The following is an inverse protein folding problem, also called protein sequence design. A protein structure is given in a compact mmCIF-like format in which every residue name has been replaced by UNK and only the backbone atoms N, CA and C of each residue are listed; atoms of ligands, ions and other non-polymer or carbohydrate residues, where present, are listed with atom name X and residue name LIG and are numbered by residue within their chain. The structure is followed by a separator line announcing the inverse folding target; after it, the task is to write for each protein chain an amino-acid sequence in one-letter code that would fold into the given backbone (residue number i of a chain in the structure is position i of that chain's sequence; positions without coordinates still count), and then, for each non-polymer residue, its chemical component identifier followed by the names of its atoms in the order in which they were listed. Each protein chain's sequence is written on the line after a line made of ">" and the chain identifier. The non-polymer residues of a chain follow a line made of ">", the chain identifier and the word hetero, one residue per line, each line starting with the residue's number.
data_IF_501731227012
#
_entry.id   IF_501731227012
#
_cell.length_a   1.000
_cell.length_b   1.000
_cell.length_c   1.000
_cell.angle_alpha   90.00
_cell.angle_beta   90.00
_cell.angle_gamma   90.00
#
_symmetry.space_group_name_H-M   'P 1'
#
loop_
_entity.id
_entity.type
_entity.pdbx_description
1 polymer ?
#
# COMPACT_ATOMS: atom_id res chain seq x y z
N UNK A 1 -47.94 -19.28 8.71
CA UNK A 1 -48.01 -17.56 7.60
C UNK A 1 -46.94 -17.28 7.16
N UNK A 2 -47.32 -17.15 5.70
CA UNK A 2 -46.16 -17.43 4.60
C UNK A 2 -45.48 -16.10 4.59
N UNK A 3 -43.53 -16.17 4.44
CA UNK A 3 -43.31 -14.26 3.97
C UNK A 3 -43.65 -14.64 2.80
N UNK A 4 -43.50 -13.01 2.23
CA UNK A 4 -43.71 -12.14 1.12
C UNK A 4 -42.24 -12.22 0.33
N UNK A 5 -42.37 -13.19 -0.95
CA UNK A 5 -41.45 -12.60 -1.92
C UNK A 5 -41.17 -10.76 -2.30
N UNK A 6 -40.10 -10.65 -2.31
CA UNK A 6 -39.72 -9.53 -3.56
C UNK A 6 -38.10 -9.67 -3.77
N UNK A 7 -37.66 -10.19 -4.71
CA UNK A 7 -36.50 -10.69 -5.43
C UNK A 7 -36.42 -9.22 -6.27
N UNK A 8 -35.82 -8.95 -6.72
CA UNK A 8 -35.31 -8.27 -8.10
C UNK A 8 -33.55 -8.66 -8.48
N UNK A 9 -33.39 -9.11 -9.37
CA UNK A 9 -31.98 -8.98 -9.59
C UNK A 9 -31.47 -7.68 -9.88
N UNK A 10 -29.83 -7.98 -9.56
CA UNK A 10 -29.14 -6.67 -9.91
C UNK A 10 -28.58 -6.80 -11.39
N UNK A 11 -28.65 -5.72 -12.27
CA UNK A 11 -28.76 -5.77 -13.36
C UNK A 11 -26.97 -6.08 -14.30
N UNK A 12 -27.39 -6.96 -14.75
CA UNK A 12 -25.79 -7.92 -15.39
C UNK A 12 -25.33 -6.69 -16.39
N UNK A 13 -24.13 -6.36 -16.58
CA UNK A 13 -23.28 -5.74 -17.71
C UNK A 13 -23.32 -6.17 -18.94
N UNK A 14 -23.52 -5.29 -19.34
CA UNK A 14 -23.61 -5.62 -20.81
C UNK A 14 -23.05 -3.56 -21.36
N UNK A 15 -21.78 -4.28 -21.70
CA UNK A 15 -21.29 -3.61 -23.40
C UNK A 15 -22.00 -1.50 -23.13
N UNK A 16 -20.71 -0.85 -23.23
CA UNK A 16 -20.67 0.26 -23.97
C UNK A 16 -18.97 0.32 -25.15
N UNK A 17 -18.88 -0.52 -25.83
CA UNK A 17 -18.31 -0.53 -26.81
C UNK A 17 -18.53 0.79 -27.32
N UNK A 18 -17.72 1.75 -27.66
CA UNK A 18 -17.37 3.24 -28.29
C UNK A 18 -16.37 2.93 -28.73
N UNK A 19 -16.72 3.29 -30.25
CA UNK A 19 -15.85 3.21 -31.36
C UNK A 19 -14.72 4.92 -31.30
N UNK A 20 -13.23 4.45 -31.31
CA UNK A 20 -12.43 5.46 -31.86
C UNK A 20 -12.54 5.69 -33.02
N UNK A 21 -12.92 6.90 -33.79
CA UNK A 21 -12.79 7.25 -34.81
C UNK A 21 -11.50 8.24 -34.85
N UNK A 22 -10.58 7.37 -35.76
CA UNK A 22 -9.53 8.10 -35.98
C UNK A 22 -9.35 9.30 -37.30
N UNK A 23 -9.44 10.51 -37.19
CA UNK A 23 -9.32 11.24 -38.30
C UNK A 23 -7.65 11.46 -38.14
N UNK A 24 -7.49 12.07 -39.96
CA UNK A 24 -6.33 11.93 -39.90
C UNK A 24 -5.54 13.00 -40.25
N UNK A 25 -4.31 13.33 -40.07
CA UNK A 25 -3.51 14.32 -39.79
C UNK A 25 -3.44 15.26 -40.91
N UNK A 26 -3.48 16.93 -40.75
CA UNK A 26 -3.10 17.19 -41.95
C UNK A 26 -2.00 17.63 -41.96
N UNK A 27 -1.25 17.37 -42.91
CA UNK A 27 -0.18 18.20 -43.98
C UNK A 27 0.20 19.43 -43.30
N UNK A 28 1.04 20.08 -42.60
CA UNK A 28 1.54 21.58 -42.20
C UNK A 28 3.26 21.69 -43.35
N UNK A 29 2.70 22.19 -44.33
CA UNK A 29 4.14 22.56 -45.63
C UNK A 29 5.15 23.38 -44.55
N UNK A 30 6.41 22.78 -45.23
CA UNK A 30 7.56 23.88 -43.96
C UNK A 30 7.99 25.09 -44.71
N UNK A 31 7.94 26.68 -44.10
CA UNK A 31 7.77 27.54 -44.31
C UNK A 31 9.37 28.12 -43.95
N UNK A 32 9.91 28.69 -45.65
CA UNK A 32 10.71 28.95 -45.56
C UNK A 32 11.30 30.76 -44.89
N UNK A 33 12.58 30.16 -43.77
CA UNK A 33 13.17 31.36 -43.43
C UNK A 33 14.06 32.20 -44.08
N UNK A 34 13.62 33.78 -44.16
CA UNK A 34 14.07 34.69 -44.99
C UNK A 34 15.17 35.21 -44.20
N UNK A 35 16.60 35.45 -44.67
CA UNK A 35 17.48 36.19 -43.66
C UNK A 35 17.33 37.64 -43.34
N UNK A 36 17.46 37.50 -41.82
CA UNK A 36 16.99 38.90 -41.48
C UNK A 36 18.81 39.48 -41.69
N UNK A 37 18.57 41.32 -41.59
CA UNK A 37 19.84 42.21 -41.69
C UNK A 37 20.20 42.83 -40.25
N UNK A 38 21.49 42.87 -40.36
CA UNK A 38 22.10 43.30 -39.24
C UNK A 38 21.72 44.64 -38.78
N UNK A 39 21.73 44.93 -37.48
CA UNK A 39 21.45 46.28 -37.47
C UNK A 39 22.42 47.52 -36.83
N UNK A 40 22.57 48.14 -37.17
CA UNK A 40 23.84 49.39 -36.67
C UNK A 40 24.48 49.28 -35.56
N UNK A 41 26.09 49.61 -35.26
CA UNK A 41 26.80 49.67 -34.38
C UNK A 41 25.76 50.83 -33.13
N UNK A 42 26.26 50.56 -32.20
CA UNK A 42 25.80 51.40 -30.72
C UNK A 42 27.38 51.64 -30.12
N UNK A 43 27.77 52.88 -29.56
CA UNK A 43 28.69 53.35 -28.61
C UNK A 43 29.35 52.30 -27.24
N UNK A 44 30.48 52.40 -27.33
CA UNK A 44 30.66 52.11 -25.85
C UNK A 44 30.14 52.52 -24.62
N UNK A 45 29.27 51.71 -23.46
CA UNK A 45 28.49 51.84 -22.53
C UNK A 45 29.83 51.48 -21.45
N UNK A 46 30.38 52.23 -20.51
CA UNK A 46 31.50 52.12 -19.61
C UNK A 46 29.99 50.59 -18.66
N UNK A 47 31.60 49.73 -18.18
CA UNK A 47 30.85 48.68 -17.54
C UNK A 47 31.13 49.12 -16.12
N UNK A 48 29.95 49.23 -15.44
CA UNK A 48 29.92 49.42 -14.00
C UNK A 48 29.61 47.79 -13.76
N UNK A 49 30.83 46.90 -13.07
CA UNK A 49 30.73 45.51 -12.57
C UNK A 49 29.99 45.74 -11.13
N UNK A 50 28.87 45.26 -11.24
CA UNK A 50 27.63 44.77 -10.04
C UNK A 50 28.12 43.96 -10.05
N UNK A 51 28.71 42.95 -8.69
CA UNK A 51 28.95 42.04 -8.55
C UNK A 51 27.70 41.02 -8.06
N UNK A 52 27.77 40.35 -9.20
CA UNK A 52 26.46 39.45 -9.01
C UNK A 52 27.04 38.11 -8.05
N UNK A 53 25.79 39.11 -6.80
CA UNK A 53 25.25 37.62 -5.72
C UNK A 53 24.66 36.17 -6.11
N UNK A 54 25.81 35.48 -6.43
CA UNK A 54 25.34 34.03 -7.21
C UNK A 54 24.92 33.66 -5.89
N UNK A 55 23.73 33.79 -4.82
CA UNK A 55 22.91 32.67 -4.16
C UNK A 55 23.33 31.45 -4.58
N UNK A 56 23.83 30.64 -3.71
CA UNK A 56 23.89 29.13 -4.14
C UNK A 56 22.34 28.88 -4.06
N UNK A 57 21.69 28.58 -5.21
CA UNK A 57 20.53 27.44 -5.51
C UNK A 57 20.99 26.50 -4.79
N UNK A 58 21.29 26.03 -3.27
CA UNK A 58 20.72 25.19 -2.50
C UNK A 58 19.75 24.07 -3.12
N UNK A 59 19.90 23.38 -4.28
CA UNK A 59 18.97 22.37 -4.49
C UNK A 59 19.08 21.24 -2.98
N UNK A 60 17.84 21.81 -2.19
CA UNK A 60 16.81 20.65 -1.50
C UNK A 60 16.76 20.01 -1.85
N UNK A 61 17.90 18.66 -1.58
CA UNK A 61 18.21 17.25 -2.58
C UNK A 61 16.65 16.90 -1.89
N UNK A 62 15.55 16.53 -2.41
CA UNK A 62 14.02 15.93 -1.89
C UNK A 62 14.44 14.63 -1.23
N UNK A 63 13.89 14.45 0.06
CA UNK A 63 14.21 14.06 1.08
C UNK A 63 13.94 12.41 0.08
N UNK A 64 14.34 11.60 0.38
CA UNK A 64 14.31 9.93 -0.92
C UNK A 64 12.60 9.71 -0.05
N UNK A 65 12.00 9.25 -1.06
CA UNK A 65 10.56 8.67 -0.24
C UNK A 65 10.94 7.78 0.46
N UNK A 66 9.50 7.44 1.42
CA UNK A 66 9.80 6.45 2.27
C UNK A 66 9.18 5.25 1.96
N UNK A 67 9.58 4.31 2.45
CA UNK A 67 8.71 2.83 1.94
C UNK A 67 8.40 2.42 2.94
N UNK A 68 7.03 1.89 2.73
CA UNK A 68 6.11 1.31 4.29
C UNK A 68 5.53 -0.16 3.26
N UNK A 69 5.04 -1.19 4.15
CA UNK A 69 5.02 -2.68 3.92
C UNK A 69 3.76 -2.97 4.72
N UNK A 70 2.44 -3.34 3.91
CA UNK A 70 1.35 -3.45 4.71
C UNK A 70 1.79 -4.81 5.04
N UNK A 71 0.83 -4.83 6.82
CA UNK A 71 1.07 -6.19 8.03
C UNK A 71 -0.17 -5.94 8.09
N UNK A 72 -0.45 -8.09 7.66
CA UNK A 72 -1.62 -8.17 8.37
C UNK A 72 -1.39 -9.29 9.81
N UNK A 73 -2.23 -9.61 10.65
CA UNK A 73 -2.04 -10.44 12.35
C UNK A 73 -2.97 -11.35 11.68
N UNK A 74 -2.20 -12.46 10.25
CA UNK A 74 -2.97 -13.86 10.59
C UNK A 74 -2.07 -14.78 11.75
N UNK A 75 -1.10 -14.81 11.83
CA UNK A 75 -0.15 -15.25 12.77
C UNK A 75 -0.08 -15.19 14.64
N UNK A 76 -0.89 -14.62 14.71
CA UNK A 76 -1.09 -14.34 16.55
C UNK A 76 -2.27 -15.28 16.92
N UNK A 77 -2.17 -16.75 16.44
CA UNK A 77 -3.65 -17.20 17.16
C UNK A 77 -4.64 -17.53 16.77
N UNK A 78 -5.36 -17.97 17.24
CA UNK A 78 -6.86 -17.81 16.69
C UNK A 78 -7.28 -18.75 15.60
N UNK A 79 -8.82 -18.54 15.13
CA UNK A 79 -9.01 -19.32 14.08
C UNK A 79 -8.69 -18.58 12.24
N UNK A 80 -8.40 -17.71 12.60
CA UNK A 80 -7.74 -16.86 11.38
C UNK A 80 -6.43 -17.73 11.19
N UNK A 81 -5.47 -17.88 11.95
CA UNK A 81 -3.89 -18.42 11.92
C UNK A 81 -4.29 -20.04 11.44
N UNK A 82 -4.99 -20.91 12.44
CA UNK A 82 -5.91 -21.83 11.70
C UNK A 82 -5.85 -21.92 10.36
N UNK A 83 -6.58 -21.12 10.01
CA UNK A 83 -6.89 -21.45 8.12
C UNK A 83 -5.73 -21.16 7.32
N UNK A 84 -5.03 -19.95 7.94
CA UNK A 84 -3.50 -19.48 7.35
C UNK A 84 -3.11 -20.60 7.17
N UNK A 85 -2.61 -21.66 8.21
CA UNK A 85 -2.11 -22.45 8.49
C UNK A 85 -2.70 -24.10 7.66
N UNK A 86 -3.81 -24.42 7.58
CA UNK A 86 -4.47 -24.81 6.74
C UNK A 86 -3.89 -24.15 4.75
N UNK A 87 -4.04 -23.24 4.62
CA UNK A 87 -4.05 -22.74 3.18
C UNK A 87 -2.88 -23.21 2.75
N UNK A 88 -1.75 -23.08 4.05
CA UNK A 88 0.20 -22.70 3.75
C UNK A 88 -0.05 -24.48 3.49
N UNK A 89 0.08 -25.36 4.56
CA UNK A 89 0.43 -26.38 4.84
C UNK A 89 0.58 -27.65 3.74
N UNK A 90 0.03 -27.75 2.57
CA UNK A 90 -0.12 -28.31 1.26
C UNK A 90 1.77 -28.46 0.87
N UNK A 91 2.27 -29.16 0.37
CA UNK A 91 3.58 -29.54 0.26
C UNK A 91 3.77 -28.35 -1.01
N UNK A 92 3.10 -27.95 -1.95
CA UNK A 92 2.95 -27.01 -3.61
C UNK A 92 3.26 -25.64 -2.75
N UNK A 93 2.45 -25.26 -1.72
CA UNK A 93 2.49 -23.81 -0.71
C UNK A 93 3.18 -23.52 -0.01
N UNK A 94 4.06 -25.02 0.78
CA UNK A 94 4.96 -24.21 1.82
C UNK A 94 6.38 -23.81 1.45
N UNK A 95 7.02 -23.64 0.29
CA UNK A 95 7.70 -22.37 0.10
C UNK A 95 7.45 -20.96 0.55
N UNK A 96 5.85 -20.86 0.62
CA UNK A 96 5.26 -19.36 1.27
C UNK A 96 4.78 -19.36 2.69
N UNK A 97 5.39 -20.57 3.89
CA UNK A 97 5.20 -20.41 5.15
C UNK A 97 6.40 -19.62 5.51
N UNK A 98 6.10 -18.78 6.33
CA UNK A 98 7.36 -17.63 6.87
C UNK A 98 8.36 -18.64 7.85
N UNK A 99 9.51 -17.51 7.92
CA UNK A 99 10.55 -18.35 8.17
C UNK A 99 10.85 -19.28 9.98
N UNK A 100 9.72 -18.54 10.74
CA UNK A 100 9.84 -19.28 11.74
C UNK A 100 8.50 -20.47 11.79
N UNK A 101 7.95 -20.68 10.65
CA UNK A 101 6.66 -21.75 11.31
C UNK A 101 7.53 -23.04 11.10
N UNK A 102 6.91 -24.00 11.35
CA UNK A 102 7.17 -25.46 11.94
C UNK A 102 5.92 -26.15 10.88
N UNK A 103 6.68 -27.70 10.82
CA UNK A 103 5.84 -28.75 10.63
C UNK A 103 5.45 -29.36 11.56
N UNK A 104 4.84 -30.17 12.00
CA UNK A 104 3.86 -30.92 12.98
C UNK A 104 4.54 -32.49 12.57
N UNK A 105 4.11 -33.33 12.88
CA UNK A 105 4.30 -34.79 12.80
C UNK A 105 3.47 -34.91 11.69
N UNK A 106 2.28 -34.34 11.58
CA UNK A 106 1.44 -35.09 10.36
C UNK A 106 1.71 -33.85 9.70
N UNK A 107 2.79 -33.36 9.11
CA UNK A 107 3.52 -32.24 8.07
C UNK A 107 2.44 -30.74 7.76
N UNK A 108 1.58 -30.88 9.09
CA UNK A 108 0.85 -29.69 8.80
C UNK A 108 1.48 -28.52 9.78
N UNK A 109 1.58 -27.55 8.65
CA UNK A 109 1.95 -25.62 9.23
C UNK A 109 1.84 -25.88 10.38
N UNK A 110 2.63 -25.11 11.31
CA UNK A 110 1.93 -24.61 12.23
C UNK A 110 3.16 -22.94 12.45
N UNK A 111 2.24 -22.15 12.86
CA UNK A 111 2.77 -20.03 12.73
C UNK A 111 2.18 -19.39 14.14
N UNK A 112 3.37 -19.48 14.79
CA UNK A 112 3.61 -18.46 15.59
C UNK A 112 3.98 -17.30 15.89
N UNK A 113 3.65 -16.27 15.44
CA UNK A 113 4.35 -15.33 15.41
C UNK A 113 4.27 -14.55 17.20
N UNK A 114 4.19 -14.94 18.26
CA UNK A 114 3.84 -14.99 19.71
C UNK A 114 5.41 -15.41 20.16
N UNK A 115 5.54 -16.27 19.59
CA UNK A 115 7.15 -16.81 20.00
C UNK A 115 8.31 -15.94 20.27
N UNK A 116 8.76 -16.22 21.58
CA UNK A 116 9.61 -14.77 21.71
C UNK A 116 10.79 -15.21 20.49
N UNK A 117 11.22 -13.48 20.63
CA UNK A 117 12.03 -12.83 19.69
C UNK A 117 12.03 -12.54 18.14
N UNK A 118 10.66 -13.47 18.04
CA UNK A 118 9.68 -12.72 16.47
C UNK A 118 10.00 -11.68 15.88
N UNK A 119 9.47 -10.80 16.69
CA UNK A 119 8.69 -9.33 16.64
C UNK A 119 10.02 -8.66 16.05
N UNK A 120 11.17 -9.08 16.91
CA UNK A 120 12.64 -8.19 17.19
C UNK A 120 13.46 -8.69 15.42
N UNK A 121 13.20 -9.93 15.64
CA UNK A 121 13.87 -10.58 14.29
C UNK A 121 12.97 -9.85 12.96
N UNK A 122 11.83 -10.14 12.64
CA UNK A 122 10.78 -9.16 11.82
C UNK A 122 11.60 -7.90 11.29
N UNK A 123 11.64 -7.24 12.87
CA UNK A 123 11.93 -5.40 12.47
C UNK A 123 13.34 -5.45 11.93
N UNK A 124 13.96 -5.79 12.55
CA UNK A 124 15.62 -6.66 12.23
C UNK A 124 15.99 -6.35 10.47
N UNK A 125 14.89 -7.77 9.53
CA UNK A 125 14.89 -8.18 8.36
C UNK A 125 14.27 -6.49 8.16
N UNK A 126 13.06 -6.02 8.81
CA UNK A 126 12.58 -4.73 7.73
C UNK A 126 13.75 -3.34 7.59
N UNK A 127 14.46 -3.42 8.51
CA UNK A 127 15.21 -2.19 8.94
C UNK A 127 16.29 -2.75 8.08
N UNK A 128 16.63 -3.89 7.78
CA UNK A 128 18.06 -4.15 7.00
C UNK A 128 17.54 -4.20 5.64
N UNK A 129 16.46 -4.38 5.09
CA UNK A 129 15.77 -4.12 3.91
C UNK A 129 15.78 -2.42 3.15
N UNK A 130 15.59 -1.81 4.04
CA UNK A 130 15.55 -0.46 4.26
C UNK A 130 14.19 -0.16 4.33
N UNK A 131 13.48 -0.29 5.22
CA UNK A 131 11.81 -0.19 4.87
C UNK A 131 11.59 0.88 6.13
N UNK A 132 11.14 1.72 5.85
CA UNK A 132 11.04 2.68 6.96
C UNK A 132 9.68 2.36 7.98
N UNK A 133 8.69 1.66 8.07
CA UNK A 133 7.53 2.08 8.31
C UNK A 133 7.10 0.41 8.18
N UNK A 134 5.87 -0.05 8.94
CA UNK A 134 5.10 -1.02 8.87
C UNK A 134 3.76 -0.03 8.75
N UNK A 135 2.51 -0.70 7.75
CA UNK A 135 1.06 -0.04 7.95
C UNK A 135 0.17 -1.34 8.87
N UNK A 136 -0.15 -1.20 9.78
CA UNK A 136 -0.85 -2.05 10.60
C UNK A 136 -2.20 -2.15 10.20
N UNK A 137 -2.58 -3.27 9.55
CA UNK A 137 -4.38 -3.22 9.03
C UNK A 137 -5.31 -3.53 11.04
N UNK A 138 -5.66 -2.52 11.12
CA UNK A 138 -6.41 -2.36 12.88
C UNK A 138 -7.38 -3.32 12.93
N UNK A 139 -7.50 -3.39 14.14
CA UNK A 139 -8.33 -4.47 14.28
C UNK A 139 -8.87 -4.14 16.05
N UNK A 140 -10.12 -4.43 16.68
CA UNK A 140 -10.75 -3.61 17.85
C UNK A 140 -9.33 -4.29 19.22
N UNK A 141 -9.46 -3.49 19.86
CA UNK A 141 -7.52 -4.07 20.64
C UNK A 141 -8.85 -5.00 21.40
N UNK A 142 -7.82 -6.16 21.84
CA UNK A 142 -8.08 -7.43 22.20
C UNK A 142 -8.35 -8.69 21.42
N UNK A 143 -8.62 -8.10 20.23
CA UNK A 143 -8.78 -9.39 19.27
C UNK A 143 -7.14 -9.62 18.73
N UNK A 144 -7.44 -11.05 18.30
CA UNK A 144 -5.86 -11.81 18.01
C UNK A 144 -5.42 -11.20 16.73
N UNK A 145 -6.41 -10.18 16.30
CA UNK A 145 -5.34 -9.55 14.50
C UNK A 145 -4.85 -8.40 15.09
N UNK A 146 -4.83 -7.96 16.31
CA UNK A 146 -4.15 -6.59 16.65
C UNK A 146 -3.23 -7.23 18.03
N UNK A 147 -2.86 -8.36 17.69
CA UNK A 147 -1.19 -8.79 18.54
C UNK A 147 -0.15 -8.62 18.40
N UNK A 148 0.17 -8.36 16.82
CA UNK A 148 1.46 -8.11 16.42
C UNK A 148 1.89 -6.52 16.62
N UNK A 149 0.42 -5.50 16.22
CA UNK A 149 0.73 -4.53 16.60
C UNK A 149 1.37 -3.99 18.20
N UNK A 150 0.31 -4.81 19.17
CA UNK A 150 0.93 -4.99 21.09
C UNK A 150 1.99 -5.07 21.05
N UNK A 151 2.66 -6.36 20.45
CA UNK A 151 4.08 -7.03 20.55
C UNK A 151 5.23 -6.06 19.45
N UNK A 152 4.73 -5.54 18.52
CA UNK A 152 5.68 -4.34 18.34
C UNK A 152 5.86 -3.06 18.90
N UNK A 153 5.10 -2.37 19.34
CA UNK A 153 5.07 -1.24 20.69
C UNK A 153 5.83 -1.67 21.77
N UNK A 154 5.85 -3.25 22.31
CA UNK A 154 6.66 -3.53 23.38
C UNK A 154 7.74 -3.89 23.12
N UNK A 155 8.07 -3.64 21.99
CA UNK A 155 9.95 -4.60 21.49
C UNK A 155 10.59 -3.37 22.15
N UNK A 156 11.73 -3.71 22.26
CA UNK A 156 12.47 -3.01 22.78
C UNK A 156 13.71 -2.23 21.29
N UNK A 157 13.12 -3.34 20.30
CA UNK A 157 13.50 -2.71 18.61
C UNK A 157 12.77 -2.15 17.94
N UNK A 158 11.93 -1.45 18.80
CA UNK A 158 10.52 -0.63 17.82
C UNK A 158 10.99 0.84 17.09
N UNK A 159 11.69 0.97 18.01
CA UNK A 159 12.47 2.80 17.73
C UNK A 159 13.37 2.07 15.98
N UNK A 160 13.31 1.26 15.39
CA UNK A 160 14.20 0.71 14.66
C UNK A 160 13.38 0.70 13.17
N UNK A 161 12.18 0.82 13.35
CA UNK A 161 10.66 1.21 12.34
C UNK A 161 9.78 1.58 12.31
N UNK A 162 9.41 2.60 11.70
CA UNK A 162 8.07 3.43 12.09
C UNK A 162 7.25 2.46 11.91
N UNK A 163 6.07 3.24 12.06
CA UNK A 163 4.73 2.21 12.30
C UNK A 163 3.68 3.03 11.39
N UNK A 164 2.67 2.87 11.19
CA UNK A 164 1.03 3.72 10.82
C UNK A 164 0.09 2.37 11.30
N UNK A 165 -1.02 2.91 10.65
CA UNK A 165 -2.53 2.53 10.96
C UNK A 165 -3.20 2.36 9.59
N UNK A 166 -3.41 1.26 9.20
CA UNK A 166 -4.63 1.10 8.15
C UNK A 166 -5.84 0.71 9.15
N UNK A 167 -6.90 2.02 9.13
CA UNK A 167 -7.84 1.81 9.48
C UNK A 167 -9.24 0.67 8.97
N UNK A 168 -9.76 -0.50 9.91
CA UNK A 168 -10.19 -1.17 9.17
C UNK A 168 -11.86 -1.87 9.80
N UNK A 169 -11.55 -2.64 11.01
CA UNK A 169 -12.58 -3.10 11.83
C UNK A 169 -12.61 -2.34 12.81
N UNK A 170 -11.73 -1.32 13.39
CA UNK A 170 -11.46 -0.34 14.39
C UNK A 170 -12.82 0.29 14.42
N UNK A 171 -13.40 0.67 13.30
CA UNK A 171 -14.56 1.67 13.74
C UNK A 171 -16.01 0.77 13.94
N UNK A 172 -15.92 -0.65 13.87
CA UNK A 172 -16.98 -1.83 13.66
C UNK A 172 -17.52 -2.13 15.05
N UNK A 173 -16.49 -1.82 16.36
CA UNK A 173 -16.54 -2.18 17.22
C UNK A 173 -17.92 -1.90 17.83
N UNK A 174 -18.36 -2.27 18.74
CA UNK A 174 -19.95 -2.21 19.57
C UNK A 174 -20.01 -0.78 20.03
N UNK A 175 -21.10 -0.16 20.58
CA UNK A 175 -21.35 0.86 20.30
C UNK A 175 -20.34 1.80 22.00
N UNK A 176 -20.87 0.53 22.98
CA UNK A 176 -19.80 0.99 24.23
C UNK A 176 -18.51 0.85 24.01
N UNK A 177 -17.89 -0.03 23.30
CA UNK A 177 -16.09 -0.01 23.07
C UNK A 177 -15.90 1.66 22.32
N UNK A 178 -16.74 2.00 21.57
CA UNK A 178 -16.50 2.87 20.77
C UNK A 178 -15.57 3.97 21.31
N UNK A 179 -15.68 4.84 22.87
CA UNK A 179 -15.47 5.65 22.98
C UNK A 179 -13.60 5.30 23.69
N UNK A 180 -13.22 4.28 23.93
CA UNK A 180 -12.23 4.04 24.35
C UNK A 180 -11.31 3.43 23.29
N UNK A 181 -12.10 3.02 22.20
CA UNK A 181 -11.14 2.30 20.58
C UNK A 181 -11.04 3.82 20.11
N UNK A 182 -11.75 4.68 19.92
CA UNK A 182 -11.68 6.30 19.21
C UNK A 182 -10.11 6.78 20.45
N UNK A 183 -9.90 6.89 21.38
CA UNK A 183 -9.13 7.44 22.37
C UNK A 183 -8.29 6.45 22.28
N UNK A 184 -7.86 5.09 21.95
CA UNK A 184 -6.56 4.65 21.84
C UNK A 184 -6.15 4.74 20.23
N UNK A 185 -6.79 4.74 19.27
CA UNK A 185 -6.35 5.19 18.07
C UNK A 185 -5.55 6.59 17.92
N UNK A 186 -6.22 7.25 19.05
CA UNK A 186 -5.32 9.04 19.07
C UNK A 186 -4.34 8.77 19.85
N UNK A 187 -4.18 7.92 20.70
CA UNK A 187 -2.67 7.87 21.19
C UNK A 187 -2.11 7.38 20.37
N UNK A 188 -2.05 6.34 19.26
CA UNK A 188 -1.44 5.61 18.44
C UNK A 188 -0.50 6.51 17.79
N UNK A 189 -1.77 7.33 17.38
CA UNK A 189 -1.04 8.56 16.23
C UNK A 189 0.07 9.13 17.30
N UNK A 190 -0.16 9.16 17.98
CA UNK A 190 1.15 10.42 18.95
C UNK A 190 2.40 9.48 19.20
N UNK A 191 2.77 8.24 19.27
CA UNK A 191 3.68 7.16 20.03
C UNK A 191 4.94 7.81 19.04
N UNK A 192 5.87 7.92 20.13
CA UNK A 192 7.34 7.66 18.90
C UNK A 192 7.30 6.95 18.06
N UNK A 193 7.86 7.81 16.97
CA UNK A 193 7.98 6.46 15.46
C UNK A 193 6.76 6.32 14.25
N UNK A 194 5.62 7.04 15.22
CA UNK A 194 4.23 7.20 14.16
C UNK A 194 4.90 7.79 12.71
N UNK A 195 4.33 6.92 11.46
CA UNK A 195 5.05 7.47 10.13
C UNK A 195 4.27 8.90 9.53
N UNK A 196 4.96 9.92 9.92
CA UNK A 196 4.15 10.55 8.69
C UNK A 196 4.01 11.44 7.42
N UNK A 197 3.38 11.85 6.61
CA UNK A 197 3.19 12.40 5.43
C UNK A 197 3.66 14.06 5.59
N UNK A 198 4.97 14.51 5.75
CA UNK A 198 5.35 15.83 6.10
C UNK A 198 5.16 15.93 7.48
N UNK A 199 4.27 16.59 8.50
CA UNK A 199 3.94 16.80 9.87
C UNK A 199 3.37 15.88 10.18
N UNK A 200 2.12 15.44 9.69
CA UNK A 200 0.82 14.71 9.38
C UNK A 200 0.82 13.11 9.67
N UNK A 201 0.60 12.99 11.05
CA UNK A 201 0.28 11.34 11.26
C UNK A 201 -0.06 10.71 9.88
N UNK A 202 0.24 9.62 9.33
CA UNK A 202 -0.45 8.93 7.98
C UNK A 202 -1.12 7.42 8.31
N UNK A 203 -2.71 7.98 8.08
CA UNK A 203 -3.43 6.77 8.55
C UNK A 203 -3.97 6.45 6.95
N UNK A 204 -3.49 5.15 7.16
CA UNK A 204 -4.91 4.58 5.54
C UNK A 204 -6.06 4.39 5.89
N UNK A 205 -7.01 4.06 5.34
CA UNK A 205 -8.15 3.27 5.67
C UNK A 205 -8.76 2.41 4.31
N UNK A 206 -8.80 0.98 4.64
CA UNK A 206 -9.45 -0.08 3.57
C UNK A 206 -10.81 -0.45 4.29
N UNK A 207 -10.96 -1.07 3.27
CA UNK A 207 -13.05 -1.72 3.58
C UNK A 207 -14.06 -0.64 4.52
N UNK A 208 -13.30 0.85 4.46
CA UNK A 208 -14.03 1.56 5.13
C UNK A 208 -15.63 2.16 4.74
N UNK A 209 -16.39 1.57 5.52
CA UNK A 209 -17.91 1.32 5.00
C UNK A 209 -18.32 3.20 5.28
N UNK A 210 -18.09 3.88 4.92
CA UNK A 210 -18.55 5.59 5.25
C UNK A 210 -19.49 5.52 4.32
N UNK A 211 -20.39 4.55 3.72
CA UNK A 211 -21.57 5.11 3.33
C UNK A 211 -22.92 4.26 4.34
N UNK A 212 -22.07 3.22 5.77
CA UNK A 212 -22.87 3.17 6.81
C UNK A 212 -23.09 4.38 7.61
N UNK A 213 -24.24 5.09 7.79
CA UNK A 213 -24.55 5.68 8.63
C UNK A 213 -23.33 6.03 10.11
N UNK A 214 -23.29 4.71 10.82
CA UNK A 214 -22.56 4.45 12.14
C UNK A 214 -21.07 4.92 11.90
N UNK A 215 -20.73 4.35 10.69
CA UNK A 215 -18.72 3.87 10.44
C UNK A 215 -18.73 5.29 9.96
N UNK A 216 -19.65 6.07 9.66
CA UNK A 216 -19.27 7.93 8.83
C UNK A 216 -19.22 8.29 10.20
N UNK A 217 -20.26 7.98 10.92
CA UNK A 217 -20.44 9.51 12.31
C UNK A 217 -18.89 9.22 12.76
N UNK A 218 -18.91 7.79 13.08
CA UNK A 218 -17.79 7.21 14.32
C UNK A 218 -16.25 8.24 13.45
N UNK A 219 -16.13 7.70 12.24
CA UNK A 219 -14.99 8.32 11.03
C UNK A 219 -14.86 10.15 11.42
N UNK A 220 -16.26 10.81 11.94
CA UNK A 220 -16.22 12.04 11.53
C UNK A 220 -16.00 12.74 13.12
N UNK A 221 -16.12 11.51 14.32
CA UNK A 221 -16.02 11.75 15.78
C UNK A 221 -14.33 11.39 16.08
N UNK A 222 -13.76 10.60 15.14
CA UNK A 222 -12.07 10.22 15.42
C UNK A 222 -11.26 11.37 14.60
N UNK A 223 -11.88 11.91 14.28
CA UNK A 223 -11.57 13.25 12.85
C UNK A 223 -11.31 14.28 14.43
N UNK A 224 -12.81 14.71 14.77
CA UNK A 224 -12.83 15.49 15.84
C UNK A 224 -12.23 15.52 16.54
N UNK A 225 -11.93 14.16 17.52
CA UNK A 225 -10.91 13.56 18.74
C UNK A 225 -9.79 14.61 18.00
N UNK A 226 -8.86 13.91 16.77
CA UNK A 226 -7.50 13.99 16.51
C UNK A 226 -7.33 15.68 16.55
N UNK A 227 -8.29 16.26 15.73
CA UNK A 227 -8.29 17.62 15.83
C UNK A 227 -8.30 18.53 17.97
N UNK A 228 -9.30 17.68 18.39
CA UNK A 228 -9.25 18.15 19.22
C UNK A 228 -7.56 17.85 20.32
N UNK A 229 -6.83 16.79 20.05
CA UNK A 229 -5.65 16.06 20.69
C UNK A 229 -4.23 17.29 20.01
N UNK A 230 -4.78 18.26 19.02
CA UNK A 230 -4.04 18.81 17.89
C UNK A 230 -2.86 18.22 16.94
N UNK A 231 -3.35 17.18 16.88
CA UNK A 231 -3.34 16.50 15.25
C UNK A 231 -4.16 16.69 14.09
N UNK A 232 -3.33 16.89 12.98
CA UNK A 232 -3.97 17.12 11.91
C UNK A 232 -3.92 15.45 10.80
N UNK A 233 -4.22 14.15 10.84
CA UNK A 233 -3.84 13.40 10.29
C UNK A 233 -3.98 13.41 8.73
N UNK A 234 -3.08 12.71 7.82
CA UNK A 234 -3.42 12.69 6.59
C UNK A 234 -3.60 11.20 6.46
N UNK A 235 -5.14 11.72 6.19
CA UNK A 235 -5.98 10.35 5.61
C UNK A 235 -6.18 9.53 4.19
N UNK A 236 -5.49 8.55 4.24
CA UNK A 236 -5.76 7.92 2.31
C UNK A 236 -6.69 6.69 2.48
N UNK A 237 -7.75 6.99 1.42
CA UNK A 237 -8.42 6.04 1.16
C UNK A 237 -7.55 4.68 0.66
N UNK A 238 -7.87 3.94 0.55
CA UNK A 238 -7.32 2.68 0.00
C UNK A 238 -8.90 1.90 -0.94
N UNK A 239 -8.30 2.12 -2.50
CA UNK A 239 -9.58 2.22 -3.12
C UNK A 239 -9.16 1.24 -4.70
N UNK A 240 -9.82 1.35 -5.41
CA UNK A 240 -9.05 0.82 -6.61
C UNK A 240 -8.96 1.63 -8.13
N UNK A 241 -9.67 2.57 -7.95
CA UNK A 241 -9.50 3.37 -9.10
C UNK A 241 -9.37 5.14 -8.89
N UNK A 242 -8.08 5.70 -8.87
CA UNK A 242 -7.75 6.64 -8.04
C UNK A 242 -8.31 8.29 -8.02
N UNK A 243 -8.96 8.08 -9.56
CA UNK A 243 -9.66 9.30 -9.39
C UNK A 243 -11.21 9.62 -9.49
N UNK A 244 -12.01 8.02 -9.04
CA UNK A 244 -12.65 8.20 -8.91
C UNK A 244 -13.46 7.73 -7.52
N UNK A 245 -12.37 7.46 -6.71
CA UNK A 245 -12.34 7.00 -5.53
C UNK A 245 -11.81 8.27 -4.74
N UNK A 246 -11.06 9.39 -5.29
CA UNK A 246 -10.65 10.41 -4.71
C UNK A 246 -11.75 11.48 -4.48
N UNK A 247 -12.63 11.63 -5.66
CA UNK A 247 -13.75 11.97 -6.08
C UNK A 247 -15.07 11.84 -5.11
N UNK A 248 -15.02 10.40 -5.16
CA UNK A 248 -16.13 10.18 -4.11
C UNK A 248 -15.71 10.51 -2.76
N UNK A 249 -14.99 10.55 -2.10
CA UNK A 249 -14.21 10.69 -0.80
C UNK A 249 -12.97 11.79 -0.21
N UNK A 250 -13.02 12.70 -0.93
CA UNK A 250 -12.41 14.02 -0.74
C UNK A 250 -13.00 14.68 0.40
N UNK A 251 -14.51 14.80 0.15
CA UNK A 251 -15.42 15.68 0.91
C UNK A 251 -15.34 14.78 2.41
N UNK A 252 -14.97 13.90 2.69
CA UNK A 252 -14.98 13.11 3.79
C UNK A 252 -13.85 13.74 4.36
N UNK A 253 -12.96 14.06 3.83
CA UNK A 253 -11.50 14.13 4.81
C UNK A 253 -10.15 13.68 4.12
N UNK A 254 -10.25 12.69 3.19
CA UNK A 254 -9.18 11.95 2.72
C UNK A 254 -8.60 12.78 1.81
N UNK A 255 -7.07 12.83 2.25
CA UNK A 255 -6.13 13.97 1.57
C UNK A 255 -5.47 12.96 0.34
N UNK A 256 -5.61 12.19 0.55
CA UNK A 256 -4.58 11.42 -0.94
C UNK A 256 -5.79 9.44 -1.11
N UNK A 257 -5.20 9.20 -2.15
CA UNK A 257 -5.78 7.54 -2.20
C UNK A 257 -4.79 6.87 -2.32
N UNK A 258 -4.68 5.23 -2.28
CA UNK A 258 -3.56 4.11 -2.57
C UNK A 258 -4.24 2.86 -2.69
N UNK A 259 -3.89 1.62 -2.84
CA UNK A 259 -4.73 0.31 -2.77
C UNK A 259 -4.45 -0.42 -1.40
N UNK A 260 -4.81 -1.42 -0.84
CA UNK A 260 -4.40 -1.90 -0.17
C UNK A 260 -3.53 -3.26 -1.06
N UNK A 261 -4.74 -3.94 -2.33
CA UNK A 261 -3.46 -4.63 -2.78
C UNK A 261 -3.78 -4.91 -4.29
N UNK A 262 -3.45 -5.30 -5.65
CA UNK A 262 -4.28 -4.99 -7.17
C UNK A 262 -4.54 -6.60 -7.37
N UNK A 263 -5.39 -7.20 -7.31
CA UNK A 263 -6.10 -7.98 -8.41
C UNK A 263 -5.77 -8.33 -9.53
N UNK A 264 -4.89 -9.50 -10.33
CA UNK A 264 -4.42 -9.99 -11.22
C UNK A 264 -4.58 -11.10 -12.15
N UNK A 265 -4.86 -11.45 -13.36
CA UNK A 265 -5.00 -12.57 -13.97
C UNK A 265 -3.77 -13.11 -15.02
N UNK A 266 -3.40 -11.93 -15.28
CA UNK A 266 -2.29 -11.63 -16.09
C UNK A 266 -1.25 -12.47 -15.52
N UNK A 267 -0.21 -14.04 -15.91
CA UNK A 267 0.33 -14.82 -15.90
C UNK A 267 1.72 -14.51 -15.38
N UNK A 268 2.34 -13.58 -16.36
CA UNK A 268 3.63 -13.06 -16.48
C UNK A 268 3.63 -11.35 -15.57
N UNK A 269 4.59 -11.87 -14.52
CA UNK A 269 4.38 -10.46 -13.33
C UNK A 269 5.32 -9.30 -13.99
N UNK A 270 5.76 -9.07 -14.90
CA UNK A 270 6.14 -8.23 -15.58
C UNK A 270 5.14 -7.23 -16.36
N UNK A 271 4.16 -8.01 -16.92
CA UNK A 271 2.78 -7.56 -17.83
C UNK A 271 1.56 -7.14 -16.64
N UNK A 272 1.74 -8.10 -15.64
CA UNK A 272 0.80 -7.32 -14.24
C UNK A 272 0.88 -6.12 -13.58
N UNK A 273 2.24 -5.94 -13.21
CA UNK A 273 3.22 -4.92 -13.16
C UNK A 273 2.52 -3.51 -13.56
N UNK A 274 2.61 -4.04 -15.05
CA UNK A 274 3.02 -2.63 -15.81
C UNK A 274 1.58 -2.27 -16.28
N UNK A 275 0.43 -3.54 -15.69
CA UNK A 275 -1.22 -2.89 -16.48
C UNK A 275 -1.28 -2.02 -15.39
N UNK A 276 -0.53 -2.75 -13.97
CA UNK A 276 -1.51 -2.00 -12.93
C UNK A 276 -1.25 -0.71 -12.81
N UNK A 277 0.17 -0.45 -13.18
CA UNK A 277 0.77 1.02 -13.22
C UNK A 277 0.11 1.75 -14.11
N UNK A 278 -0.12 1.51 -15.50
CA UNK A 278 -0.66 1.88 -16.23
C UNK A 278 -2.42 2.54 -15.86
N UNK A 279 -2.86 1.37 -15.21
CA UNK A 279 -4.23 1.88 -14.82
C UNK A 279 -4.56 2.58 -13.29
N UNK A 280 -3.65 2.81 -12.42
CA UNK A 280 -3.79 3.31 -11.20
C UNK A 280 -2.63 4.55 -11.10
N UNK A 281 -1.08 4.55 -11.67
CA UNK A 281 -0.56 5.45 -11.46
C UNK A 281 -0.52 6.40 -12.75
N UNK A 282 -0.67 6.00 -13.86
CA UNK A 282 -1.14 6.91 -14.81
C UNK A 282 -2.38 7.38 -14.89
N UNK A 283 -3.53 6.84 -14.12
CA UNK A 283 -4.67 7.50 -13.62
C UNK A 283 -4.23 8.93 -12.95
N UNK A 284 -3.58 8.72 -11.80
CA UNK A 284 -3.42 9.56 -10.62
C UNK A 284 -2.86 10.70 -11.47
N UNK A 285 -2.02 10.64 -12.46
CA UNK A 285 -1.48 11.30 -13.19
C UNK A 285 -1.84 12.56 -14.33
N UNK A 286 -2.62 11.84 -14.29
CA UNK A 286 -3.72 12.67 -16.45
C UNK A 286 -4.80 13.38 -15.61
N UNK A 287 -5.11 12.92 -13.89
CA UNK A 287 -6.03 13.46 -13.64
C UNK A 287 -5.63 14.65 -11.77
N UNK A 288 -4.39 14.19 -12.10
CA UNK A 288 -3.66 15.04 -10.85
C UNK A 288 -4.17 14.81 -9.15
N UNK A 289 -4.33 13.58 -8.93
CA UNK A 289 -5.27 12.91 -7.91
C UNK A 289 -3.84 12.49 -7.18
N UNK A 290 -4.10 13.07 -5.57
CA UNK A 290 -2.71 13.31 -4.14
C UNK A 290 -2.94 11.44 -4.28
N UNK A 291 -1.99 10.58 -4.35
CA UNK A 291 -1.62 9.58 -4.63
C UNK A 291 -0.47 9.09 -3.77
N UNK A 292 -0.62 7.43 -3.29
CA UNK A 292 0.82 7.03 -2.84
C UNK A 292 0.82 5.88 -3.53
N UNK A 293 1.63 5.45 -4.35
CA UNK A 293 2.00 4.76 -5.24
C UNK A 293 1.55 3.39 -4.34
N UNK A 294 1.39 2.22 -4.82
CA UNK A 294 1.39 0.61 -4.13
C UNK A 294 2.42 -0.27 -5.17
N UNK A 295 3.44 -0.70 -4.55
CA UNK A 295 4.23 -1.65 -4.81
C UNK A 295 4.16 -2.95 -4.68
N UNK A 296 3.63 -4.05 -5.87
CA UNK A 296 2.98 -5.42 -5.16
C UNK A 296 4.08 -6.02 -5.35
N UNK A 297 4.20 -7.05 -4.30
CA UNK A 297 4.92 -8.47 -4.47
C UNK A 297 4.83 -9.56 -4.96
N UNK A 298 3.17 -9.72 -6.09
CA UNK A 298 2.71 -10.74 -6.15
C UNK A 298 1.23 -10.89 -5.48
N UNK A 299 0.49 -11.57 -6.49
CA UNK A 299 -1.18 -11.99 -6.32
C UNK A 299 -1.48 -13.17 -6.29
N UNK A 300 -1.20 -14.36 -5.74
CA UNK A 300 -1.57 -15.61 -6.36
C UNK A 300 -2.59 -16.23 -4.91
N UNK A 301 -3.28 -16.36 -5.41
CA UNK A 301 -4.79 -16.66 -4.41
C UNK A 301 -4.67 -18.18 -4.17
N UNK A 302 -4.06 -19.08 -4.77
CA UNK A 302 -3.87 -20.55 -5.25
C UNK A 302 -4.54 -21.54 -3.65
N UNK A 303 -3.36 -20.81 -2.82
CA UNK A 303 -3.44 -21.68 -1.25
C UNK A 303 -5.31 -21.76 -1.08
N UNK A 304 -5.76 -20.09 -0.61
CA UNK A 304 -7.07 -20.07 -0.75
C UNK A 304 -8.15 -20.81 -1.69
N UNK A 305 -7.98 -21.12 -2.89
CA UNK A 305 -8.56 -21.84 -3.32
C UNK A 305 -8.28 -22.99 -3.43
N UNK A 306 -7.40 -23.82 -2.92
CA UNK A 306 -7.14 -24.86 -2.59
C UNK A 306 -8.41 -25.45 -0.54
N UNK A 307 -7.62 -24.28 0.15
CA UNK A 307 -9.22 -24.34 1.57
C UNK A 307 -9.38 -22.85 1.28
N UNK A 308 -10.27 -22.69 1.45
CA UNK A 308 -11.12 -21.44 1.28
C UNK A 308 -11.03 -21.08 2.27
N UNK A 309 -11.03 -20.23 3.08
CA UNK A 309 -11.19 -19.33 3.85
C UNK A 309 -12.87 -18.46 4.23
N UNK A 310 -13.15 -18.72 5.84
CA UNK A 310 -14.55 -18.13 6.07
C UNK A 310 -14.47 -16.92 6.08
N UNK A 311 -13.83 -16.02 6.01
CA UNK A 311 -13.73 -14.32 6.35
C UNK A 311 -14.00 -13.94 4.65
N UNK A 312 -13.53 -14.64 3.18
CA UNK A 312 -14.01 -14.41 1.83
C UNK A 312 -15.45 -15.32 1.81
N UNK A 313 -16.36 -14.47 1.28
CA UNK A 313 -17.34 -14.90 1.20
C UNK A 313 -17.40 -15.14 -0.73
N UNK A 314 -17.57 -15.66 -1.28
CA UNK A 314 -17.93 -16.09 -2.91
C UNK A 314 -17.21 -15.19 -3.90
N UNK A 315 -15.58 -15.77 -3.20
CA UNK A 315 -14.36 -14.30 -3.73
C UNK A 315 -14.25 -14.28 -5.48
N UNK A 316 -13.84 -13.35 -5.39
CA UNK A 316 -14.02 -13.00 -7.58
C UNK A 316 -13.04 -13.60 -7.77
N UNK A 317 -12.10 -14.63 -7.24
CA UNK A 317 -10.82 -15.15 -7.61
C UNK A 317 -11.26 -17.08 -7.79
N UNK A 318 -12.38 -17.11 -7.20
CA UNK A 318 -12.68 -18.50 -6.74
C UNK A 318 -12.90 -19.67 -7.88
N UNK A 319 -13.24 -19.21 -9.25
CA UNK A 319 -12.64 -19.59 -10.09
C UNK A 319 -11.87 -19.46 -10.93
N UNK A 320 -10.58 -18.80 -10.75
CA UNK A 320 -10.00 -18.09 -11.52
C UNK A 320 -8.78 -19.10 -12.00
N UNK A 321 -8.12 -19.18 -13.26
CA UNK A 321 -7.78 -20.04 -13.25
C UNK A 321 -6.19 -19.87 -13.62
N UNK A 322 -5.55 -18.64 -13.99
CA UNK A 322 -4.56 -17.74 -14.18
C UNK A 322 -4.24 -16.79 -12.73
N UNK A 323 -3.12 -17.20 -12.65
CA UNK A 323 -2.28 -15.96 -11.15
C UNK A 323 -1.04 -15.37 -11.62
N UNK A 324 -0.87 -14.36 -11.39
CA UNK A 324 0.39 -13.88 -11.83
C UNK A 324 1.38 -14.35 -11.37
N UNK A 325 2.31 -15.39 -12.02
CA UNK A 325 3.60 -15.84 -11.61
C UNK A 325 4.21 -15.28 -10.23
N UNK A 326 5.12 -15.91 -9.44
CA UNK A 326 6.25 -15.28 -8.26
C UNK A 326 7.11 -14.36 -8.83
N UNK A 327 7.42 -12.86 -8.62
CA UNK A 327 8.39 -12.21 -8.69
C UNK A 327 9.79 -12.92 -8.96
N UNK A 328 10.29 -12.47 -10.15
CA UNK A 328 11.99 -12.56 -9.63
C UNK A 328 12.50 -11.20 -8.90
N UNK A 329 13.65 -11.52 -8.50
CA UNK A 329 14.31 -10.50 -7.90
C UNK A 329 14.72 -9.14 -8.58
N UNK A 330 14.83 -9.36 -10.03
CA UNK A 330 15.15 -8.64 -10.33
C UNK A 330 13.61 -7.67 -11.12
N UNK A 331 12.74 -8.06 -11.17
CA UNK A 331 11.37 -7.72 -11.18
C UNK A 331 10.84 -6.62 -9.86
N UNK A 332 11.01 -7.10 -8.71
CA UNK A 332 10.70 -6.80 -7.55
C UNK A 332 12.08 -5.15 -7.79
N UNK A 333 12.49 -5.32 -7.70
CA UNK A 333 14.27 -4.52 -7.77
C UNK A 333 13.69 -3.33 -8.38
N UNK A 334 12.80 -3.67 -10.14
CA UNK A 334 12.71 -2.66 -10.99
C UNK A 334 11.31 -2.04 -11.12
N UNK A 335 10.55 -2.80 -10.32
CA UNK A 335 8.88 -2.17 -9.99
C UNK A 335 9.05 -1.11 -8.97
N UNK A 336 9.76 -1.79 -8.01
CA UNK A 336 10.28 -0.68 -6.49
C UNK A 336 11.01 0.73 -6.92
N UNK A 337 12.09 0.63 -7.65
CA UNK A 337 12.66 1.23 -8.51
C UNK A 337 12.00 2.71 -9.42
N UNK A 338 10.79 1.94 -9.97
CA UNK A 338 10.14 3.03 -11.06
C UNK A 338 9.45 3.47 -9.86
N UNK A 339 8.44 3.24 -8.90
CA UNK A 339 7.77 3.63 -7.66
C UNK A 339 8.66 4.94 -7.20
N UNK A 340 9.96 4.72 -6.94
CA UNK A 340 10.60 5.92 -5.85
C UNK A 340 10.62 6.95 -7.07
N UNK A 341 10.95 6.58 -8.71
CA UNK A 341 11.46 7.38 -9.17
C UNK A 341 9.54 8.21 -10.01
N UNK A 342 8.79 7.76 -9.92
CA UNK A 342 7.53 8.33 -10.37
C UNK A 342 7.18 9.21 -8.52
N UNK A 343 7.36 9.16 -7.50
CA UNK A 343 6.71 9.86 -6.64
C UNK A 343 8.43 11.16 -6.22
N UNK A 344 9.54 10.70 -6.66
CA UNK A 344 9.97 12.02 -7.08
C UNK A 344 10.22 12.66 -7.90
N UNK A 345 9.39 12.10 -9.10
CA UNK A 345 9.72 13.24 -10.50
C UNK A 345 8.17 14.07 -10.55
N UNK A 346 6.87 13.45 -9.34
CA UNK A 346 5.50 13.58 -9.18
C UNK A 346 5.36 14.37 -7.75
N UNK A 347 6.19 15.55 -7.42
CA UNK A 347 5.39 15.41 -5.82
C UNK A 347 4.21 16.49 -6.06
N UNK A 348 3.57 16.77 -6.55
CA UNK A 348 2.26 17.50 -6.63
C UNK A 348 1.52 16.30 -6.82
N UNK A 349 1.61 15.37 -7.05
CA UNK A 349 0.61 14.00 -6.95
C UNK A 349 0.96 13.06 -6.23
N UNK A 350 2.69 13.42 -5.83
CA UNK A 350 2.42 12.48 -4.85
C UNK A 350 3.44 13.18 -3.04
N UNK A 351 2.54 13.76 -2.81
CA UNK A 351 2.18 15.33 -1.86
C UNK A 351 3.13 14.24 -0.11
N UNK A 352 2.72 13.43 -0.56
CA UNK A 352 2.49 12.20 1.04
C UNK A 352 4.61 11.71 0.94
N UNK A 353 4.77 11.94 0.01
CA UNK A 353 6.44 11.04 -0.44
C UNK A 353 6.31 9.69 -0.04
N UNK A 354 5.85 9.40 -0.26
CA UNK A 354 5.88 7.24 0.32
C UNK A 354 5.70 6.82 -0.63
N UNK A 355 5.92 5.32 -0.52
CA UNK A 355 5.24 4.39 -1.14
C UNK A 355 4.98 3.36 -0.14
N UNK A 356 3.88 2.26 -0.66
CA UNK A 356 3.09 1.33 -0.03
C UNK A 356 3.36 -0.28 -0.26
N UNK A 357 3.90 -1.22 0.23
CA UNK A 357 4.13 -2.06 -0.17
C UNK A 357 3.15 -3.13 -0.22
N UNK A 358 2.25 -4.06 -0.92
CA UNK A 358 1.36 -5.37 -0.89
C UNK A 358 2.80 -6.36 -0.92
N UNK A 359 2.78 -7.33 0.27
CA UNK A 359 2.59 -6.84 1.80
C UNK A 359 3.93 -6.99 2.43
N UNK A 360 3.91 -6.85 4.00
CA UNK A 360 4.98 -7.67 4.37
C UNK A 360 4.33 -8.78 4.47
N UNK A 361 3.24 -9.67 4.80
CA UNK A 361 3.13 -11.10 5.29
C UNK A 361 1.37 -11.79 4.58
N UNK A 362 1.16 -11.25 3.53
CA UNK A 362 0.38 -12.08 2.71
C UNK A 362 0.39 -13.04 1.52
N UNK A 363 1.21 -13.98 2.89
CA UNK A 363 1.79 -15.06 2.10
C UNK A 363 1.07 -16.28 1.34
N UNK A 364 -0.36 -16.39 1.82
CA UNK A 364 -1.01 -17.01 1.44
C UNK A 364 -2.01 -16.55 0.36
N UNK A 365 -1.79 -15.35 -0.06
CA UNK A 365 -2.79 -14.23 -1.11
C UNK A 365 -1.40 -14.41 -2.36
N UNK A 366 0.22 -14.31 -1.81
CA UNK A 366 1.44 -14.49 -3.10
C UNK A 366 1.88 -13.24 -2.78
N UNK A 367 1.48 -12.16 -1.83
CA UNK A 367 2.28 -10.89 -1.88
C UNK A 367 2.82 -10.92 -0.70
N UNK A 368 4.43 -11.09 -0.17
CA UNK A 368 5.50 -11.21 0.99
C UNK A 368 6.58 -10.28 0.65
N UNK A 369 7.18 -9.86 2.04
CA UNK A 369 8.26 -9.31 1.85
C UNK A 369 8.78 -10.39 3.26
N UNK A 370 8.27 -10.52 4.34
CA UNK A 370 9.02 -11.61 5.20
C UNK A 370 9.63 -12.38 4.49
N UNK A 371 10.50 -13.06 5.71
CA UNK A 371 11.54 -14.24 4.37
C UNK A 371 10.75 -15.52 5.31
N UNK A 372 11.02 -16.01 4.13
CA UNK A 372 10.29 -17.91 4.11
C UNK A 372 11.24 -18.93 4.70
N UNK A 373 10.27 -19.83 4.97
CA UNK A 373 11.09 -21.23 5.35
C UNK A 373 11.73 -21.62 4.25
N UNK A 374 12.70 -22.32 4.68
CA UNK A 374 13.36 -23.06 3.65
C UNK A 374 13.35 -24.97 4.19
N UNK A 375 13.76 -25.64 3.74
CA UNK A 375 14.03 -27.16 4.47
C UNK A 375 15.62 -27.44 4.98
N UNK A 376 16.15 -26.49 4.71
CA UNK A 376 17.64 -26.33 5.17
C UNK A 376 17.51 -25.39 6.70
N UNK A 377 16.66 -24.88 6.75
CA UNK A 377 16.15 -24.25 8.27
C UNK A 377 17.07 -22.79 8.35
N UNK A 378 17.74 -22.15 7.36
CA UNK A 378 17.57 -20.84 6.34
C UNK A 378 16.54 -20.46 6.09
N UNK A 379 16.52 -19.38 7.01
CA UNK A 379 15.06 -18.05 5.94
C UNK A 379 15.98 -17.57 4.56
N UNK A 380 14.61 -17.71 3.51
CA UNK A 380 15.16 -17.23 2.51
C UNK A 380 14.71 -15.83 2.54
N UNK A 381 15.34 -14.98 2.39
CA UNK A 381 15.66 -13.35 2.88
C UNK A 381 15.20 -12.79 1.08
N UNK A 382 15.41 -13.08 -0.02
CA UNK A 382 16.24 -13.47 -1.29
C UNK A 382 14.97 -11.90 -1.64
N UNK A 383 14.00 -11.87 -1.37
CA UNK A 383 12.83 -10.53 -1.94
C UNK A 383 13.47 -9.34 -0.85
N UNK A 384 13.90 -9.54 0.50
CA UNK A 384 14.52 -8.40 1.08
C UNK A 384 15.58 -7.74 0.34
N UNK A 385 16.72 -9.07 0.21
CA UNK A 385 17.93 -8.16 -0.41
C UNK A 385 17.41 -7.47 -2.23
N UNK A 386 16.46 -7.63 -2.52
CA UNK A 386 16.28 -6.97 -3.87
C UNK A 386 15.48 -5.69 -3.51
N UNK A 387 15.03 -6.08 -2.38
CA UNK A 387 14.40 -4.16 -1.29
C UNK A 387 15.85 -3.85 -1.16
N UNK A 388 16.59 -4.60 -0.41
CA UNK A 388 17.44 -3.70 -0.05
C UNK A 388 18.44 -3.45 -0.91
N UNK A 389 19.08 -3.65 -2.33
CA UNK A 389 19.80 -3.08 -3.15
C UNK A 389 19.24 -1.77 -3.68
N UNK A 390 17.96 -1.65 -3.61
CA UNK A 390 17.10 -0.54 -4.11
C UNK A 390 17.60 0.87 -2.82
N UNK A 391 17.71 0.16 -1.66
CA UNK A 391 17.08 0.88 -0.53
C UNK A 391 17.99 1.63 0.03
N UNK A 392 19.18 1.13 0.08
CA UNK A 392 20.30 0.86 0.57
C UNK A 392 21.51 1.23 -0.51
#
# INVERSE_FOLDING_TARGET
>A
MRPTKDGQPYPTKRAAEAALIISPLAHVSPCQLAPLAAPPHLPPVARLLSPLFLLPLALLAADRPSVGAIRWDAWSGGGVTEQVEQTLSPEKHRARLPWFARLDASGRARIDASAEGIMEQEIAYAKDAGLSYWAFLTYPEGDAMSSALTRYLRSPKRADLGFCLILHQTLSVPAARWPAERDRVIKLLQEPGYQKAGTRPLVFAFDLKTEHPTIKQRFDELKSAAKTAGLNPYYVYMGWNPARDYQAHAAEGFAAVSAYAHPGKEPVFAKYVDAFERHAWANALATKTPYIPLVTTGWDKRPRQDHPVSWEKNPGYADQKTFPAAPTNGELTAHLGRALAFVQAHPDVCPANTVIVYAWNEHDEGGWLCPTWTPSGQPDTSRLDAFRSVLK
#
